data_IF_843266713297
#
_entry.id   IF_843266713297
#
_cell.length_a   1.000
_cell.length_b   1.000
_cell.length_c   1.000
_cell.angle_alpha   90.00
_cell.angle_beta   90.00
_cell.angle_gamma   90.00
#
_symmetry.space_group_name_H-M   'P 1'
#
loop_
_entity.id
_entity.type
_entity.pdbx_description
1 polymer ?
#
# COMPACT_ATOMS: atom_id res chain seq x y z
N UNK A 1 -15.71 11.15 -3.22
CA UNK A 1 -14.82 10.69 -3.38
C UNK A 1 -13.93 11.33 -2.43
N UNK A 2 -13.48 10.41 -1.16
CA UNK A 2 -12.57 10.78 -0.07
C UNK A 2 -11.11 11.56 -0.10
N UNK A 3 -11.25 12.57 0.32
CA UNK A 3 -9.39 13.34 0.62
C UNK A 3 -8.54 12.69 1.09
N UNK A 4 -8.78 11.01 1.31
CA UNK A 4 -8.06 10.50 2.50
C UNK A 4 -7.03 10.60 2.38
N UNK A 5 -5.79 11.19 3.11
CA UNK A 5 -4.26 11.42 2.80
C UNK A 5 -3.81 9.38 2.91
N UNK A 6 -3.91 8.38 2.05
CA UNK A 6 -4.25 6.90 2.44
C UNK A 6 -2.52 6.71 2.59
N UNK A 7 -2.64 5.74 3.41
CA UNK A 7 -0.55 4.96 2.59
C UNK A 7 -0.36 5.45 1.62
N UNK A 8 -1.21 5.32 0.30
CA UNK A 8 -0.07 5.24 -1.02
C UNK A 8 0.25 6.54 -1.21
N UNK A 9 -0.63 7.83 -0.67
CA UNK A 9 -0.32 9.11 -1.02
C UNK A 9 0.85 9.36 0.13
N UNK A 10 1.24 9.20 1.10
CA UNK A 10 2.26 9.18 2.23
C UNK A 10 3.15 8.88 1.49
N UNK A 11 3.34 7.24 1.04
CA UNK A 11 4.65 6.78 0.11
C UNK A 11 4.88 7.21 -0.30
N UNK A 12 3.95 7.69 -1.76
CA UNK A 12 4.40 8.44 -2.76
C UNK A 12 5.46 9.80 -2.29
N UNK A 13 4.43 10.52 -1.42
CA UNK A 13 5.38 11.90 -1.01
C UNK A 13 6.78 11.41 -0.44
N UNK A 14 7.23 10.32 0.16
CA UNK A 14 8.57 10.09 0.62
C UNK A 14 9.42 9.06 -0.55
N UNK A 15 8.94 8.88 -1.41
CA UNK A 15 9.37 7.87 -2.69
C UNK A 15 9.92 8.52 -3.53
N UNK A 16 8.77 9.66 -4.52
CA UNK A 16 8.90 10.48 -5.48
C UNK A 16 9.80 11.54 -5.76
N UNK A 17 10.01 11.91 -6.76
CA UNK A 17 10.90 13.16 -6.62
C UNK A 17 10.05 14.37 -6.99
N UNK A 18 10.53 15.56 -7.01
CA UNK A 18 9.64 16.54 -6.15
C UNK A 18 8.97 16.81 -7.90
N UNK A 19 9.21 16.54 -9.06
CA UNK A 19 8.10 16.75 -9.96
C UNK A 19 7.26 15.30 -10.14
N UNK A 20 7.48 14.79 -10.12
CA UNK A 20 6.22 13.38 -9.77
C UNK A 20 5.28 13.74 -8.43
N UNK A 21 5.66 14.15 -7.24
CA UNK A 21 4.61 14.48 -6.50
C UNK A 21 3.66 15.62 -6.60
N UNK A 22 4.79 16.35 -7.55
CA UNK A 22 3.69 17.47 -7.74
C UNK A 22 2.09 16.97 -8.47
N UNK A 23 2.22 16.19 -9.71
CA UNK A 23 1.38 15.94 -10.62
C UNK A 23 0.18 15.21 -9.42
N UNK A 24 0.96 14.35 -8.65
CA UNK A 24 0.03 13.99 -7.48
C UNK A 24 -0.85 14.93 -6.13
N UNK A 25 0.16 15.42 -5.66
CA UNK A 25 -1.07 16.92 -4.92
C UNK A 25 -1.61 17.50 -5.53
N UNK A 26 -1.45 17.87 -7.16
CA UNK A 26 -2.55 18.58 -8.04
C UNK A 26 -3.94 18.05 -7.98
N UNK A 27 -3.54 16.38 -7.94
CA UNK A 27 -4.72 15.64 -7.90
C UNK A 27 -5.50 15.84 -6.80
N UNK A 28 -4.99 15.55 -5.91
CA UNK A 28 -5.59 15.21 -4.41
C UNK A 28 -6.06 16.49 -3.83
N UNK A 29 -5.76 18.08 -4.62
CA UNK A 29 -5.62 19.38 -4.03
C UNK A 29 -7.29 19.76 -4.78
N UNK A 30 -7.55 18.94 -6.00
CA UNK A 30 -8.86 19.56 -6.71
C UNK A 30 -10.19 19.02 -5.76
N UNK A 31 -11.03 19.58 -6.23
CA UNK A 31 -12.58 19.74 -5.67
C UNK A 31 -13.39 18.83 -6.36
N UNK A 32 -12.73 18.26 -7.40
CA UNK A 32 -13.16 16.93 -8.26
C UNK A 32 -12.27 16.58 -9.09
N UNK A 33 -12.37 15.03 -9.19
CA UNK A 33 -10.86 14.65 -9.70
C UNK A 33 -11.76 13.62 -10.81
N UNK A 34 -11.49 13.88 -11.56
CA UNK A 34 -11.78 13.39 -13.60
C UNK A 34 -10.91 12.10 -13.35
N UNK A 35 -11.32 11.43 -14.58
CA UNK A 35 -10.34 9.65 -15.05
C UNK A 35 -9.15 9.99 -15.55
N UNK A 36 -8.82 10.97 -16.05
CA UNK A 36 -7.43 11.70 -16.13
C UNK A 36 -6.78 11.42 -15.15
N UNK A 37 -6.97 12.28 -13.82
CA UNK A 37 -5.64 12.55 -12.81
C UNK A 37 -6.05 10.96 -12.60
N UNK A 38 -6.86 10.45 -11.89
CA UNK A 38 -6.53 9.11 -11.72
C UNK A 38 -5.53 8.08 -12.21
N UNK A 39 -5.69 8.37 -13.90
CA UNK A 39 -4.99 7.66 -14.40
C UNK A 39 -3.37 8.35 -14.28
N UNK A 40 -3.73 9.58 -13.98
CA UNK A 40 -1.93 9.68 -13.95
C UNK A 40 -1.26 9.83 -13.02
N UNK A 41 -2.44 9.90 -11.78
CA UNK A 41 -1.55 9.23 -10.28
C UNK A 41 -1.42 7.83 -10.34
N UNK A 42 -2.21 6.96 -10.58
CA UNK A 42 -2.11 5.54 -10.94
C UNK A 42 -0.26 5.08 -11.74
N UNK A 43 -0.33 6.34 -12.59
CA UNK A 43 0.92 5.47 -13.44
C UNK A 43 2.36 6.66 -13.14
N UNK A 44 2.01 7.99 -12.22
CA UNK A 44 2.82 8.14 -11.47
C UNK A 44 3.25 7.11 -10.32
N UNK A 45 2.57 6.88 -9.47
CA UNK A 45 3.13 5.37 -8.70
C UNK A 45 3.03 4.67 -9.46
N UNK A 46 3.60 4.34 -10.13
CA UNK A 46 3.53 2.97 -11.55
C UNK A 46 5.21 2.82 -11.70
N UNK A 47 5.17 4.45 -11.66
CA UNK A 47 6.92 4.40 -12.43
C UNK A 47 7.52 5.11 -11.55
N UNK A 48 7.40 5.40 -10.52
CA UNK A 48 7.65 6.08 -8.92
C UNK A 48 8.22 4.99 -8.35
N UNK A 49 7.68 3.32 -8.57
CA UNK A 49 7.60 1.81 -7.61
C UNK A 49 6.83 2.13 -6.25
N UNK A 50 6.31 3.14 -5.56
CA UNK A 50 5.08 3.41 -5.14
C UNK A 50 4.38 1.81 -4.79
N UNK A 51 3.92 1.40 -5.92
CA UNK A 51 3.24 -0.11 -5.80
C UNK A 51 3.61 -0.55 -5.02
N UNK A 52 5.50 -1.38 -5.68
CA UNK A 52 6.46 -1.77 -5.25
C UNK A 52 6.91 -1.80 -3.86
N UNK A 53 6.93 -0.65 -3.22
CA UNK A 53 7.48 -0.38 -1.76
C UNK A 53 6.24 -0.76 -1.32
N UNK A 54 5.04 -0.06 -1.38
CA UNK A 54 4.26 -1.11 -0.64
C UNK A 54 3.44 -2.32 -0.25
N UNK A 55 4.28 -3.41 -1.31
CA UNK A 55 3.70 -4.46 -1.56
C UNK A 55 5.24 -5.25 -0.84
N UNK A 56 6.19 -4.69 -0.68
CA UNK A 56 7.31 -4.84 0.15
C UNK A 56 7.35 -4.70 1.43
N UNK A 57 6.39 -3.50 1.76
CA UNK A 57 6.24 -3.04 3.78
C UNK A 57 4.74 -3.97 4.20
N UNK A 58 3.69 -4.16 2.71
CA UNK A 58 3.06 -5.30 3.58
C UNK A 58 3.35 -6.74 3.61
N UNK A 59 4.75 -7.24 2.69
CA UNK A 59 5.52 -8.55 3.38
C UNK A 59 5.76 -8.56 4.45
N UNK A 60 6.97 -7.73 4.96
CA UNK A 60 7.44 -7.42 5.53
C UNK A 60 6.86 -7.64 7.07
N UNK A 61 5.70 -6.46 7.48
CA UNK A 61 4.64 -6.11 8.02
C UNK A 61 4.06 -7.48 8.33
N UNK A 62 3.82 -8.99 7.41
CA UNK A 62 3.28 -9.77 7.32
C UNK A 62 4.03 -10.94 7.80
N UNK A 63 5.31 -10.97 7.38
CA UNK A 63 5.92 -11.60 8.12
C UNK A 63 6.31 -11.61 9.84
N UNK A 64 6.67 -10.08 9.81
CA UNK A 64 6.85 -9.80 11.28
C UNK A 64 5.43 -10.89 12.13
N UNK A 65 4.23 -10.33 11.60
CA UNK A 65 2.93 -11.52 12.55
C UNK A 65 3.21 -12.67 11.80
N UNK A 66 3.89 -13.26 11.20
CA UNK A 66 3.86 -14.60 11.28
C UNK A 66 4.38 -15.37 12.62
N UNK A 67 5.67 -14.36 12.55
CA UNK A 67 6.64 -14.79 13.77
C UNK A 67 6.25 -14.64 14.95
N UNK A 68 5.57 -13.34 15.45
CA UNK A 68 4.87 -13.31 16.42
C UNK A 68 3.79 -14.21 16.76
N UNK A 69 3.33 -15.11 15.54
CA UNK A 69 2.56 -16.29 16.08
C UNK A 69 2.88 -17.33 16.44
N UNK A 70 4.35 -17.67 16.14
CA UNK A 70 4.84 -18.71 16.21
C UNK A 70 4.90 -18.83 17.96
N UNK A 71 4.75 -18.15 18.93
CA UNK A 71 5.00 -18.01 20.14
C UNK A 71 3.77 -18.30 20.88
N UNK A 72 2.58 -18.29 19.97
CA UNK A 72 1.25 -18.83 20.77
C UNK A 72 0.97 -20.25 20.70
N UNK A 73 0.50 -20.89 22.01
CA UNK A 73 -0.03 -21.84 21.91
C UNK A 73 -1.20 -22.37 20.59
N UNK A 74 -1.00 -23.55 20.19
CA UNK A 74 -1.62 -24.20 19.09
C UNK A 74 -3.24 -23.83 19.36
N UNK A 75 -3.91 -23.46 18.08
CA UNK A 75 -5.63 -23.31 18.65
C UNK A 75 -5.78 -23.16 17.19
N UNK A 76 -7.26 -22.89 16.80
CA UNK A 76 -7.71 -23.31 15.16
C UNK A 76 -7.71 -21.43 15.16
N UNK A 77 -7.31 -20.58 16.35
CA UNK A 77 -7.64 -19.09 15.90
C UNK A 77 -6.14 -18.78 14.97
N UNK A 78 -4.77 -19.72 16.66
CA UNK A 78 -3.43 -19.51 15.19
C UNK A 78 -3.44 -19.85 14.18
N UNK A 79 -4.35 -21.09 13.86
CA UNK A 79 -4.27 -21.60 12.22
C UNK A 79 -5.07 -20.69 11.33
N UNK A 80 -5.92 -20.03 11.42
CA UNK A 80 -6.95 -19.10 10.95
C UNK A 80 -5.89 -17.86 10.98
N UNK A 81 -5.39 -17.19 11.62
CA UNK A 81 -4.49 -16.51 11.83
C UNK A 81 -3.06 -16.81 10.81
N UNK A 82 -2.21 -17.80 10.27
CA UNK A 82 -1.26 -17.98 10.05
C UNK A 82 -2.10 -18.61 8.41
N UNK A 83 -3.16 -18.99 8.12
CA UNK A 83 -3.93 -18.38 6.59
C UNK A 83 -4.14 -17.07 5.97
N UNK A 84 -4.54 -16.29 7.23
CA UNK A 84 -4.91 -14.90 6.59
C UNK A 84 -3.41 -14.60 6.72
N UNK A 85 -2.26 -14.46 6.88
CA UNK A 85 -1.27 -13.54 6.71
C UNK A 85 -0.55 -14.36 5.79
N UNK A 86 -0.18 -15.71 5.41
CA UNK A 86 0.00 -16.42 4.32
C UNK A 86 -1.28 -16.13 2.88
N UNK A 87 -2.10 -15.41 3.37
CA UNK A 87 -2.90 -15.18 1.57
C UNK A 87 -2.72 -13.83 1.38
N UNK A 88 -2.21 -12.82 2.40
CA UNK A 88 -1.82 -11.30 2.40
C UNK A 88 -0.51 -10.86 1.92
N UNK A 89 0.44 -11.94 1.86
CA UNK A 89 1.68 -12.41 1.37
C UNK A 89 1.50 -12.87 -0.13
N UNK A 90 0.75 -13.51 -0.39
CA UNK A 90 0.68 -14.10 -1.92
C UNK A 90 -0.32 -13.24 -2.86
N UNK A 91 -1.49 -12.11 -2.22
CA UNK A 91 -1.90 -11.47 -2.56
C UNK A 91 -1.50 -11.19 -4.07
N UNK A 92 -1.98 -11.28 -5.44
CA UNK A 92 -1.84 -10.38 -6.35
C UNK A 92 -2.67 -9.40 -6.74
N UNK A 93 -2.58 -7.91 -6.86
CA UNK A 93 -2.68 -6.48 -6.96
C UNK A 93 -2.83 -6.03 -8.50
#
# INVERSE_FOLDING_TARGET
>A
MEKKKNYMFLKAQQSLDEKRIAVVNVAYGKTSVTEHDVVAVRDTYREGGVFDAAKEEVSEYTKNALSGLEALKESEGKDALVELANSLVQRTF
#
